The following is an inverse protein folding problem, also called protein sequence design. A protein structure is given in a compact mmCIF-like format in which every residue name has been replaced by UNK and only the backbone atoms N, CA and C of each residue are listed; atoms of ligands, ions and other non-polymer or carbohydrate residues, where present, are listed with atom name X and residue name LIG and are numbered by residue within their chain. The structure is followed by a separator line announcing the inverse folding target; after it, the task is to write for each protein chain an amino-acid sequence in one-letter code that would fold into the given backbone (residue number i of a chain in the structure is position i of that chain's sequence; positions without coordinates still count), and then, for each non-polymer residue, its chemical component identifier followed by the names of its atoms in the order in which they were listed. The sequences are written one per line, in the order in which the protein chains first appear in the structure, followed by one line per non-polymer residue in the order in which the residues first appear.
data_IF_805070325757
#
_entry.id   IF_805070325757
#
_cell.length_a   1.000
_cell.length_b   1.000
_cell.length_c   1.000
_cell.angle_alpha   90.00
_cell.angle_beta   90.00
_cell.angle_gamma   90.00
#
_symmetry.space_group_name_H-M   'P 1'
#
loop_
_entity.id
_entity.type
_entity.pdbx_description
1 polymer ?
#
# COMPACT_ATOMS: atom_id res chain seq x y z
N UNK A 1 41.92 -11.04 13.67
CA UNK A 1 40.83 -11.50 12.61
C UNK A 1 39.28 -12.09 13.90
N UNK A 2 38.41 -10.71 14.26
CA UNK A 2 37.42 -11.48 14.84
C UNK A 2 36.86 -12.20 14.22
N UNK A 3 36.01 -13.45 13.94
CA UNK A 3 35.13 -14.23 13.84
C UNK A 3 33.60 -13.45 14.36
N UNK A 4 33.50 -13.04 12.92
CA UNK A 4 31.55 -12.47 12.91
C UNK A 4 30.99 -13.30 13.05
N UNK A 5 30.26 -13.64 14.32
CA UNK A 5 29.42 -14.79 14.54
C UNK A 5 28.40 -14.74 14.16
N UNK A 6 28.28 -15.50 12.57
CA UNK A 6 27.07 -15.45 11.90
C UNK A 6 25.59 -15.64 12.34
N UNK A 7 24.84 -14.76 12.74
CA UNK A 7 23.68 -14.87 13.45
C UNK A 7 22.80 -15.91 12.65
N UNK A 8 22.19 -16.89 13.92
CA UNK A 8 21.12 -17.75 12.78
C UNK A 8 19.94 -16.99 12.21
N UNK A 9 19.65 -17.47 11.07
CA UNK A 9 18.49 -17.08 10.53
C UNK A 9 17.33 -16.90 11.43
N UNK A 10 16.68 -15.31 10.91
CA UNK A 10 15.46 -15.56 11.70
C UNK A 10 14.14 -16.23 11.42
N UNK A 11 13.43 -17.05 12.14
CA UNK A 11 12.49 -18.02 12.00
C UNK A 11 11.10 -17.15 11.34
N UNK A 12 10.30 -17.90 11.01
CA UNK A 12 9.31 -17.39 10.21
C UNK A 12 8.28 -16.42 11.02
N UNK A 13 8.46 -16.74 12.32
CA UNK A 13 7.52 -16.13 13.64
C UNK A 13 8.22 -13.96 13.52
N UNK A 14 9.13 -14.75 13.41
CA UNK A 14 10.50 -13.15 13.82
C UNK A 14 10.60 -12.68 11.74
N UNK A 15 10.88 -13.16 10.92
CA UNK A 15 10.47 -12.37 10.00
C UNK A 15 9.04 -12.10 9.56
N UNK A 16 8.46 -12.30 10.00
CA UNK A 16 6.70 -11.58 9.98
C UNK A 16 6.71 -10.44 10.90
N UNK A 17 6.98 -10.71 12.04
CA UNK A 17 7.16 -9.86 13.08
C UNK A 17 7.68 -8.93 12.63
N UNK A 18 9.09 -8.40 11.97
CA UNK A 18 9.87 -7.44 10.87
C UNK A 18 9.20 -6.83 9.87
N UNK A 19 8.36 -7.84 9.27
CA UNK A 19 8.00 -7.29 8.19
C UNK A 19 6.38 -6.65 8.55
N UNK A 20 5.59 -7.49 9.65
CA UNK A 20 4.61 -6.22 10.20
C UNK A 20 5.21 -4.83 10.63
N UNK A 21 6.10 -4.91 11.22
CA UNK A 21 6.11 -3.65 11.72
C UNK A 21 7.13 -2.22 10.74
N UNK A 22 7.48 -2.93 9.60
CA UNK A 22 7.57 -1.73 8.67
C UNK A 22 6.30 -1.60 8.18
N UNK A 23 5.48 -2.54 7.81
CA UNK A 23 4.06 -2.37 6.73
C UNK A 23 3.36 -1.29 8.46
N UNK A 24 3.33 -1.37 9.21
CA UNK A 24 2.38 -0.66 10.43
C UNK A 24 3.38 0.40 10.84
N UNK A 25 4.54 0.76 10.50
CA UNK A 25 4.66 1.87 10.98
C UNK A 25 4.78 3.10 9.52
N UNK A 26 4.22 2.56 8.69
CA UNK A 26 3.97 3.60 7.60
C UNK A 26 5.60 4.27 6.78
N UNK A 27 6.57 3.42 7.31
CA UNK A 27 7.90 3.80 6.91
C UNK A 27 8.14 3.05 5.04
N UNK A 28 9.86 3.12 5.13
CA UNK A 28 10.13 2.21 4.00
C UNK A 28 9.75 1.05 4.18
N UNK A 29 9.43 0.04 3.09
CA UNK A 29 9.49 -1.46 2.82
C UNK A 29 10.77 -1.94 2.30
N UNK A 30 12.07 -2.24 2.86
CA UNK A 30 12.92 -2.50 1.91
C UNK A 30 13.79 -3.81 2.50
N UNK A 31 14.05 -4.21 1.38
CA UNK A 31 14.67 -6.14 1.73
C UNK A 31 15.94 -6.03 1.58
N UNK A 32 16.48 -5.97 2.70
CA UNK A 32 18.17 -6.43 2.87
C UNK A 32 18.80 -7.51 2.91
N UNK A 33 17.88 -8.68 2.01
CA UNK A 33 18.13 -10.17 2.08
C UNK A 33 19.05 -10.64 0.82
N UNK A 34 19.62 -11.79 1.09
CA UNK A 34 20.39 -12.22 -0.13
C UNK A 34 19.59 -13.03 -1.04
N UNK A 35 19.09 -12.03 -2.34
CA UNK A 35 17.81 -12.58 -3.32
C UNK A 35 17.74 -13.65 -3.75
N UNK A 36 18.99 -14.77 -4.29
CA UNK A 36 19.06 -16.00 -4.53
C UNK A 36 18.26 -16.93 -3.02
N UNK A 37 18.95 -16.80 -2.20
CA UNK A 37 18.64 -17.49 -1.05
C UNK A 37 17.57 -17.18 -0.60
N UNK A 38 16.66 -16.19 -0.28
CA UNK A 38 15.46 -15.65 -0.06
C UNK A 38 14.80 -16.46 -1.36
N UNK A 39 14.74 -16.38 -2.76
CA UNK A 39 13.78 -16.82 -3.37
C UNK A 39 13.65 -18.45 -3.78
N UNK A 40 14.95 -18.97 -2.73
CA UNK A 40 14.71 -20.35 -2.38
C UNK A 40 13.52 -20.97 -1.08
N UNK A 41 12.95 -19.72 -0.34
CA UNK A 41 12.30 -19.57 0.99
C UNK A 41 11.04 -19.69 0.11
N UNK A 42 9.72 -20.02 -0.12
CA UNK A 42 8.32 -19.91 -0.55
C UNK A 42 7.55 -19.49 0.53
N UNK A 43 8.26 -19.15 1.77
CA UNK A 43 7.33 -18.70 2.90
C UNK A 43 7.70 -17.57 3.21
N UNK A 44 8.96 -17.00 2.76
CA UNK A 44 9.48 -15.61 2.79
C UNK A 44 8.88 -14.88 1.62
N UNK A 45 9.34 -15.30 0.54
CA UNK A 45 8.73 -14.77 -0.40
C UNK A 45 6.86 -14.68 -0.56
N UNK A 46 6.42 -15.43 -0.02
CA UNK A 46 5.01 -15.28 0.27
C UNK A 46 4.60 -13.92 1.12
N UNK A 47 5.46 -13.50 2.11
CA UNK A 47 5.43 -12.80 2.87
C UNK A 47 5.61 -10.99 2.24
N UNK A 48 6.55 -11.56 1.53
CA UNK A 48 6.63 -10.21 0.54
C UNK A 48 5.77 -9.74 -0.43
N UNK A 49 5.23 -10.72 -0.70
CA UNK A 49 3.84 -10.83 -2.33
C UNK A 49 2.61 -10.98 -0.97
N UNK A 50 2.58 -10.24 -0.18
CA UNK A 50 1.50 -10.35 0.56
C UNK A 50 0.77 -8.95 0.48
N UNK A 51 -0.60 -9.21 -0.39
CA UNK A 51 -1.17 -7.81 -0.65
C UNK A 51 -1.56 -6.92 0.67
N UNK A 52 -1.89 -7.33 1.61
CA UNK A 52 -2.26 -6.39 2.59
C UNK A 52 -1.14 -5.78 3.19
N UNK A 53 0.22 -6.32 3.49
CA UNK A 53 0.92 -5.73 3.64
C UNK A 53 1.75 -4.72 2.56
N UNK A 54 1.48 -5.09 1.45
CA UNK A 54 1.66 -4.24 0.77
C UNK A 54 0.96 -2.62 0.23
N UNK A 55 -0.12 -3.33 0.70
CA UNK A 55 -0.84 -2.18 0.65
C UNK A 55 -0.73 -1.00 2.08
N UNK A 56 -0.30 -1.49 3.16
CA UNK A 56 -0.43 -1.08 4.64
C UNK A 56 0.90 -0.07 3.85
N UNK A 57 2.03 -0.86 3.62
CA UNK A 57 2.85 -0.01 2.74
C UNK A 57 3.15 1.02 1.86
N UNK A 58 2.30 1.00 1.11
CA UNK A 58 1.83 2.58 -0.14
C UNK A 58 0.80 3.35 0.72
N UNK A 59 -0.09 2.67 1.55
CA UNK A 59 -0.66 3.61 2.28
C UNK A 59 -0.13 5.07 2.88
N UNK A 60 1.36 4.65 3.21
CA UNK A 60 2.50 5.35 3.73
C UNK A 60 1.34 6.13 5.15
N UNK A 61 0.73 5.30 5.98
CA UNK A 61 0.58 6.22 7.22
C UNK A 61 0.68 5.35 8.36
N UNK A 62 1.58 6.00 9.70
CA UNK A 62 1.68 5.00 10.68
C UNK A 62 0.44 4.54 11.50
N UNK A 63 0.70 3.47 11.99
CA UNK A 63 -0.27 2.90 13.00
C UNK A 63 -0.13 3.90 14.36
N UNK A 64 -0.86 4.11 15.01
CA UNK A 64 -1.53 4.14 16.20
C UNK A 64 -1.18 3.47 17.38
N UNK A 65 -0.03 3.37 18.24
CA UNK A 65 -0.23 2.35 19.47
C UNK A 65 -0.69 2.89 20.37
N UNK A 66 -2.00 1.66 20.43
CA UNK A 66 -3.13 1.82 21.48
C UNK A 66 -2.35 1.72 22.65
N UNK A 67 -1.54 1.30 23.23
CA UNK A 67 -1.02 0.95 24.78
C UNK A 67 0.74 1.42 24.94
N UNK A 68 0.71 2.95 23.86
CA UNK A 68 1.83 3.69 24.14
C UNK A 68 2.27 4.13 25.51
N UNK A 69 1.32 4.61 26.93
CA UNK A 69 1.51 4.91 28.14
C UNK A 69 1.00 3.73 28.84
N UNK A 70 1.23 2.70 28.51
CA UNK A 70 0.61 1.51 29.24
C UNK A 70 0.91 -0.13 28.63
N UNK A 71 2.02 -0.08 27.89
CA UNK A 71 2.56 -1.18 27.87
C UNK A 71 2.84 -1.67 29.20
N UNK A 72 3.08 -3.37 28.53
CA UNK A 72 3.97 -3.78 30.38
C UNK A 72 5.43 -3.80 30.20
N UNK A 73 6.29 -3.42 31.61
CA UNK A 73 7.22 -3.54 31.76
C UNK A 73 8.24 -4.76 31.15
N UNK A 74 7.63 -6.11 30.63
CA UNK A 74 8.58 -7.30 30.41
C UNK A 74 8.09 -6.78 28.51
N UNK A 75 7.65 -5.90 27.97
CA UNK A 75 7.42 -5.47 26.73
C UNK A 75 8.16 -4.36 26.18
N UNK A 76 8.71 -3.90 27.21
CA UNK A 76 9.99 -2.54 27.01
C UNK A 76 9.47 -2.11 25.76
N UNK A 77 8.38 -2.25 25.40
CA UNK A 77 7.69 -1.35 23.99
C UNK A 77 6.25 -1.63 23.75
N UNK A 78 5.60 -1.00 23.25
CA UNK A 78 4.09 -1.11 22.80
C UNK A 78 3.84 -2.09 22.17
N UNK A 79 3.05 -2.68 22.38
CA UNK A 79 2.86 -4.03 21.70
C UNK A 79 1.30 -4.04 21.02
N UNK A 80 0.42 -3.31 21.06
CA UNK A 80 -0.45 -2.68 20.14
C UNK A 80 -0.49 -1.91 19.22
N UNK A 81 -0.84 -1.85 18.00
CA UNK A 81 -0.80 -0.45 16.79
C UNK A 81 -2.18 -1.04 16.15
N UNK A 82 -3.21 0.16 15.89
CA UNK A 82 -4.16 0.50 15.00
C UNK A 82 -3.88 1.18 13.88
N UNK A 83 -3.91 0.57 12.49
CA UNK A 83 -3.73 1.43 11.34
C UNK A 83 -5.66 1.35 10.92
N UNK A 84 -5.93 2.70 10.76
CA UNK A 84 -7.16 2.84 10.03
C UNK A 84 -6.95 3.38 8.37
N UNK A 85 -7.17 2.45 7.97
CA UNK A 85 -6.99 2.56 6.03
C UNK A 85 -8.02 3.48 5.97
N UNK A 86 -9.34 3.40 6.05
CA UNK A 86 -10.29 4.14 5.82
C UNK A 86 -11.46 4.39 6.90
N UNK A 87 -12.78 4.56 6.71
CA UNK A 87 -13.90 4.38 7.46
C UNK A 87 -14.14 2.74 7.56
N UNK A 88 -14.06 1.76 6.54
CA UNK A 88 -14.49 0.91 5.93
C UNK A 88 -13.26 -0.78 6.72
N UNK A 89 -12.35 0.20 6.92
CA UNK A 89 -11.14 -0.83 7.09
C UNK A 89 -9.84 -1.08 7.99
N UNK A 90 -10.01 -1.13 9.20
CA UNK A 90 -9.21 -1.01 9.72
C UNK A 90 -7.83 -2.54 10.18
N UNK A 91 -6.45 -2.17 10.49
CA UNK A 91 -5.90 -3.18 10.68
C UNK A 91 -5.30 -3.13 12.27
N UNK A 92 -5.60 -4.50 13.19
CA UNK A 92 -5.06 -4.43 14.41
C UNK A 92 -3.91 -5.09 14.39
N UNK A 93 -2.51 -4.36 14.54
CA UNK A 93 -1.72 -5.26 14.68
C UNK A 93 -1.11 -5.47 16.52
N UNK A 94 -1.00 -6.71 16.44
CA UNK A 94 -0.57 -6.83 18.11
C UNK A 94 0.41 -8.10 17.97
N UNK A 95 1.73 -7.47 18.73
CA UNK A 95 2.90 -7.87 18.86
C UNK A 95 3.04 -8.88 19.98
N UNK A 96 3.31 -9.99 19.90
CA UNK A 96 4.26 -10.66 21.96
C UNK A 96 5.51 -10.71 21.20
N UNK A 97 6.46 -9.40 21.87
CA UNK A 97 7.71 -9.23 22.31
C UNK A 97 8.26 -10.38 23.02
N UNK A 98 7.57 -10.91 23.79
CA UNK A 98 8.00 -12.26 24.96
C UNK A 98 8.17 -13.80 24.44
N UNK A 99 9.14 -14.35 25.47
CA UNK A 99 9.47 -15.82 25.27
C UNK A 99 7.90 -16.41 25.70
N UNK A 100 6.91 -16.23 26.08
CA UNK A 100 5.87 -16.72 26.46
C UNK A 100 5.09 -16.46 26.04
N UNK A 101 3.93 -17.58 25.33
CA UNK A 101 2.31 -17.38 24.77
C UNK A 101 1.58 -16.26 25.78
N UNK A 102 0.75 -15.72 24.63
CA UNK A 102 -0.27 -14.42 25.56
C UNK A 102 -1.43 -14.73 24.88
N UNK A 103 -2.63 -14.47 25.59
CA UNK A 103 -4.15 -14.14 25.29
C UNK A 103 -4.16 -12.65 25.06
N UNK A 104 -4.79 -11.76 24.35
CA UNK A 104 -5.52 -10.85 24.66
C UNK A 104 -7.23 -11.07 24.05
N UNK A 105 -7.34 -9.44 24.82
CA UNK A 105 -9.18 -9.35 24.68
C UNK A 105 -9.16 -7.81 24.37
N UNK A 106 -9.38 -7.41 23.25
CA UNK A 106 -10.23 -6.64 23.05
C UNK A 106 -11.45 -5.66 22.50
N UNK A 107 -12.15 -4.97 23.08
CA UNK A 107 -13.28 -4.36 23.05
C UNK A 107 -13.22 -3.73 21.72
N UNK A 108 -14.21 -3.84 21.14
CA UNK A 108 -14.57 -3.26 19.63
C UNK A 108 -14.34 -1.41 20.17
N UNK A 109 -14.67 -0.94 21.26
CA UNK A 109 -15.14 0.09 21.51
C UNK A 109 -13.46 0.50 21.60
N UNK A 110 -12.81 0.10 22.34
CA UNK A 110 -11.21 0.34 23.26
C UNK A 110 -10.61 0.44 21.32
N UNK A 111 -10.82 -0.01 20.28
CA UNK A 111 -10.74 -0.19 19.31
C UNK A 111 -10.93 0.86 18.12
N UNK A 112 -11.94 1.74 18.91
CA UNK A 112 -12.58 2.64 18.52
C UNK A 112 -14.03 2.67 17.39
N UNK A 113 -13.96 1.37 17.29
CA UNK A 113 -15.05 0.45 16.31
C UNK A 113 -16.68 0.89 17.11
N UNK A 114 -17.64 0.66 15.89
CA UNK A 114 -19.08 0.83 16.67
C UNK A 114 -19.41 -0.40 17.53
N UNK A 115 -19.87 -0.47 18.56
CA UNK A 115 -20.48 -1.66 19.29
C UNK A 115 -21.69 -2.23 18.77
N UNK A 116 -22.66 -3.64 18.47
CA UNK A 116 -23.57 -3.90 18.12
C UNK A 116 -23.36 -4.30 16.68
N UNK A 117 -22.28 -4.00 16.40
CA UNK A 117 -22.05 -4.63 14.65
C UNK A 117 -21.51 -5.88 14.54
N UNK A 118 -21.45 -6.22 13.41
CA UNK A 118 -20.80 -7.88 12.87
C UNK A 118 -19.64 -6.81 11.64
N UNK A 119 -18.08 -7.52 12.68
CA UNK A 119 -17.68 -7.26 11.31
C UNK A 119 -16.45 -8.53 10.74
N UNK A 120 -16.28 -8.77 10.23
CA UNK A 120 -15.27 -8.84 9.07
C UNK A 120 -14.01 -9.26 9.62
N UNK A 121 -13.52 -10.37 10.31
CA UNK A 121 -12.15 -10.62 10.46
C UNK A 121 -10.96 -11.34 9.57
N UNK A 122 -10.16 -10.69 9.79
CA UNK A 122 -9.40 -11.64 8.72
C UNK A 122 -7.95 -12.11 9.09
N UNK A 123 -7.35 -12.76 9.45
CA UNK A 123 -5.97 -12.45 9.72
C UNK A 123 -5.09 -12.71 8.44
N UNK A 124 -3.92 -12.02 8.44
CA UNK A 124 -3.04 -10.83 6.97
C UNK A 124 -2.05 -12.09 6.92
N UNK A 125 -1.94 -12.87 7.81
CA UNK A 125 -0.85 -14.01 7.34
C UNK A 125 -1.39 -15.37 7.22
N UNK A 126 -2.31 -15.66 8.07
CA UNK A 126 -3.42 -16.78 7.42
C UNK A 126 -4.72 -16.61 7.44
N UNK A 127 -5.44 -16.39 6.29
CA UNK A 127 -6.49 -16.38 5.46
C UNK A 127 -7.28 -17.63 6.48
N UNK A 128 -7.23 -18.82 6.58
CA UNK A 128 -7.36 -19.59 6.77
C UNK A 128 -7.67 -19.93 8.09
N UNK A 129 -7.10 -18.85 9.03
CA UNK A 129 -7.36 -18.82 10.54
C UNK A 129 -8.53 -18.08 10.63
N UNK A 130 -9.70 -18.42 11.39
CA UNK A 130 -11.02 -17.84 11.39
C UNK A 130 -10.89 -17.57 12.96
N UNK A 131 -10.81 -15.62 12.54
CA UNK A 131 -10.80 -14.85 14.11
C UNK A 131 -12.34 -14.55 13.97
N UNK A 132 -12.66 -14.71 15.32
CA UNK A 132 -14.29 -14.40 15.51
C UNK A 132 -14.12 -13.30 17.13
N UNK A 133 -14.94 -12.66 16.64
CA UNK A 133 -15.61 -11.38 17.60
C UNK A 133 -16.68 -12.37 18.33
N UNK A 134 -16.40 -12.03 19.53
CA UNK A 134 -17.31 -12.42 20.71
C UNK A 134 -18.31 -11.80 20.93
N UNK A 135 -19.49 -11.38 20.50
CA UNK A 135 -20.25 -10.24 20.58
C UNK A 135 -19.43 -8.74 20.50
N UNK A 136 -19.02 -7.96 21.31
CA UNK A 136 -18.15 -6.86 21.42
C UNK A 136 -16.72 -6.80 21.72
N UNK A 137 -16.01 -7.94 21.60
CA UNK A 137 -15.18 -7.99 21.57
C UNK A 137 -13.64 -9.13 20.80
N UNK A 138 -12.79 -9.05 20.28
CA UNK A 138 -11.66 -9.86 19.85
C UNK A 138 -10.77 -10.29 20.54
N UNK A 139 -11.05 -11.28 20.80
CA UNK A 139 -10.02 -12.76 21.44
C UNK A 139 -8.91 -12.69 20.46
N UNK A 140 -7.04 -12.93 20.86
CA UNK A 140 -6.17 -13.70 20.06
C UNK A 140 -5.48 -14.53 20.80
N UNK A 141 -4.95 -15.30 21.10
CA UNK A 141 -4.08 -15.93 21.11
C UNK A 141 -2.50 -16.38 20.25
N UNK A 142 -1.51 -16.42 20.87
CA UNK A 142 -0.16 -15.20 20.33
C UNK A 142 0.69 -16.66 20.56
N UNK A 143 1.73 -17.28 19.55
CA UNK A 143 3.08 -17.67 20.18
C UNK A 143 4.12 -16.65 21.15
N UNK A 144 5.11 -17.37 21.74
CA UNK A 144 6.23 -16.47 21.88
C UNK A 144 6.84 -15.43 20.34
N UNK A 145 7.36 -14.81 20.20
CA UNK A 145 7.84 -13.45 19.48
C UNK A 145 7.06 -13.94 18.10
N UNK A 146 5.56 -13.78 18.14
CA UNK A 146 4.78 -13.44 17.11
C UNK A 146 4.51 -11.91 17.12
N UNK A 147 3.55 -12.23 16.12
CA UNK A 147 2.67 -10.78 15.50
C UNK A 147 1.38 -11.37 15.12
N UNK A 148 0.26 -11.06 15.12
CA UNK A 148 -1.15 -10.84 14.37
C UNK A 148 -1.76 -9.91 13.85
N UNK A 149 -1.95 -10.11 12.69
CA UNK A 149 -2.73 -8.73 11.88
C UNK A 149 -3.75 -9.19 11.63
N UNK A 150 -4.72 -8.67 12.34
CA UNK A 150 -6.07 -8.39 12.15
C UNK A 150 -6.83 -7.47 10.87
N UNK A 151 -7.10 -7.72 9.84
CA UNK A 151 -8.10 -6.86 8.86
C UNK A 151 -9.68 -7.10 9.63
N UNK A 152 -9.89 -5.52 10.03
CA UNK A 152 -11.33 -5.32 10.12
C UNK A 152 -11.96 -4.74 9.32
N UNK A 153 -13.05 -5.30 9.15
CA UNK A 153 -13.88 -4.69 8.03
C UNK A 153 -15.24 -4.69 8.52
N UNK A 154 -16.00 -3.39 8.03
CA UNK A 154 -17.43 -3.09 8.48
C UNK A 154 -18.23 -3.76 6.92
N UNK A 155 -18.75 -4.55 7.08
CA UNK A 155 -19.75 -4.92 6.23
C UNK A 155 -20.57 -4.26 5.56
N UNK A 156 -21.24 -3.48 6.82
CA UNK A 156 -22.63 -2.60 6.42
C UNK A 156 -21.47 -1.07 5.87
N UNK A 157 -20.65 -0.77 5.65
CA UNK A 157 -20.43 0.72 4.42
C UNK A 157 -19.80 -0.67 3.15
N UNK A 158 -20.17 0.23 1.94
CA UNK A 158 -19.93 -0.48 0.66
C UNK A 158 -18.44 -0.42 0.61
N UNK A 159 -17.82 -1.33 -0.10
CA UNK A 159 -16.36 -0.66 -0.86
C UNK A 159 -16.19 0.43 -1.88
N UNK A 160 -15.51 1.26 -1.92
CA UNK A 160 -15.75 2.52 -2.71
C UNK A 160 -14.49 2.83 -3.36
N UNK A 161 -14.57 3.48 -4.31
CA UNK A 161 -13.31 4.26 -5.52
C UNK A 161 -13.02 5.31 -4.71
N UNK A 162 -11.75 5.58 -5.06
CA UNK A 162 -11.01 6.92 -4.41
C UNK A 162 -11.52 8.21 -5.51
N UNK A 163 -11.94 9.25 -4.64
CA UNK A 163 -12.44 10.57 -5.32
C UNK A 163 -11.30 11.18 -5.74
N UNK A 164 -11.11 11.36 -7.27
CA UNK A 164 -10.32 11.65 -7.97
C UNK A 164 -10.16 13.42 -8.38
N UNK A 165 -9.44 14.10 -8.42
CA UNK A 165 -9.54 15.47 -9.43
C UNK A 165 -8.04 15.15 -10.19
N UNK A 166 -8.46 15.75 -11.63
CA UNK A 166 -7.06 15.02 -12.67
C UNK A 166 -7.23 16.16 -13.07
N UNK A 167 -6.26 16.92 -13.67
CA UNK A 167 -5.64 17.99 -14.90
C UNK A 167 -5.37 17.17 -15.95
N UNK A 168 -5.80 17.05 -17.08
CA UNK A 168 -5.14 16.38 -18.37
C UNK A 168 -5.66 17.69 -19.23
N UNK A 169 -4.29 17.93 -19.95
CA UNK A 169 -4.10 18.74 -21.07
C UNK A 169 -5.54 18.41 -21.82
N UNK A 170 -5.98 19.43 -22.76
CA UNK A 170 -6.98 18.89 -23.86
C UNK A 170 -5.88 19.19 -25.66
N UNK A 171 -5.12 19.93 -25.19
CA UNK A 171 -4.49 20.12 -26.74
C UNK A 171 -3.02 20.14 -26.16
N UNK A 172 -2.18 19.95 -27.45
CA UNK A 172 -0.79 20.04 -27.40
C UNK A 172 -0.03 19.66 -28.95
N UNK A 173 1.19 20.38 -28.31
CA UNK A 173 2.13 20.28 -29.81
C UNK A 173 2.81 18.99 -30.07
N UNK A 174 3.60 18.45 -31.28
CA UNK A 174 4.31 16.91 -31.49
C UNK A 174 5.39 17.66 -30.34
N UNK A 175 6.26 17.01 -29.63
CA UNK A 175 7.20 16.45 -29.00
C UNK A 175 7.04 18.36 -27.71
N UNK A 176 6.25 18.64 -27.05
CA UNK A 176 5.68 19.57 -26.30
C UNK A 176 5.84 18.67 -24.79
N UNK A 177 6.47 19.23 -23.80
CA UNK A 177 6.49 18.32 -22.70
C UNK A 177 4.95 18.73 -22.06
N UNK A 178 4.12 17.39 -21.98
CA UNK A 178 2.91 17.89 -20.91
C UNK A 178 2.44 17.58 -19.90
N UNK A 179 2.21 18.17 -18.67
CA UNK A 179 2.39 17.85 -17.57
C UNK A 179 0.58 17.18 -17.24
N UNK A 180 0.66 15.73 -16.90
CA UNK A 180 -0.31 15.15 -16.28
C UNK A 180 -0.47 15.23 -14.43
N UNK A 181 -1.63 15.63 -13.94
CA UNK A 181 -1.37 15.08 -12.52
C UNK A 181 -3.14 14.76 -12.23
N UNK A 182 -3.03 14.11 -10.63
CA UNK A 182 -4.14 13.38 -10.42
C UNK A 182 -3.86 13.65 -8.69
N UNK A 183 -5.18 14.10 -7.80
CA UNK A 183 -5.30 13.88 -6.50
C UNK A 183 -6.40 13.44 -6.15
N UNK A 184 -6.24 12.69 -5.30
CA UNK A 184 -7.69 11.80 -4.17
C UNK A 184 -8.28 13.08 -3.10
N UNK A 185 -9.03 12.69 -2.68
CA UNK A 185 -9.77 13.28 -1.53
C UNK A 185 -9.20 12.70 -0.50
N UNK A 186 -8.11 13.61 0.52
CA UNK A 186 -7.71 13.46 1.67
C UNK A 186 -8.61 12.62 2.53
N UNK A 187 -10.11 12.98 2.55
CA UNK A 187 -11.33 12.38 3.73
C UNK A 187 -12.17 11.34 3.18
N UNK A 188 -11.34 10.99 1.78
CA UNK A 188 -11.98 9.94 1.03
C UNK A 188 -11.46 8.58 1.00
N UNK A 189 -11.99 7.75 0.41
CA UNK A 189 -10.94 6.09 0.26
C UNK A 189 -9.85 6.86 -0.24
N UNK A 190 -8.30 6.11 0.51
CA UNK A 190 -7.22 6.62 0.40
C UNK A 190 -6.87 6.33 -1.18
N UNK A 191 -5.98 6.47 -1.95
CA UNK A 191 -5.49 6.32 -3.39
C UNK A 191 -4.56 5.56 -3.35
N UNK A 192 -3.83 4.18 -3.53
CA UNK A 192 -2.51 3.25 -2.96
C UNK A 192 -1.68 3.44 -4.25
N UNK A 193 -2.15 3.69 -5.53
CA UNK A 193 -1.47 4.09 -7.10
C UNK A 193 -1.83 4.71 -8.03
N UNK A 194 -1.02 4.96 -9.27
CA UNK A 194 -1.67 6.29 -10.03
C UNK A 194 -1.32 5.47 -11.38
N UNK A 195 -2.03 5.29 -12.25
CA UNK A 195 -1.27 4.45 -13.36
C UNK A 195 -2.09 5.29 -14.63
N UNK A 196 -1.18 5.67 -15.37
CA UNK A 196 -1.26 6.47 -16.63
C UNK A 196 -1.14 5.56 -17.85
N UNK A 197 -1.83 5.72 -18.83
CA UNK A 197 -1.75 5.09 -19.85
C UNK A 197 -2.11 6.50 -21.39
N UNK A 198 -1.19 6.49 -21.93
CA UNK A 198 -1.28 8.04 -22.68
C UNK A 198 -2.30 7.94 -24.17
N UNK A 199 -2.74 6.71 -24.31
CA UNK A 199 -3.36 5.97 -25.72
C UNK A 199 -2.18 6.39 -26.84
N UNK A 200 -1.06 6.16 -26.84
CA UNK A 200 0.22 5.88 -27.76
C UNK A 200 0.81 4.87 -27.90
N UNK A 201 0.43 4.00 -26.26
CA UNK A 201 1.26 2.26 -25.81
C UNK A 201 2.20 2.82 -24.72
N UNK A 202 2.43 4.41 -24.11
CA UNK A 202 3.05 4.59 -23.61
C UNK A 202 2.80 4.55 -21.84
N UNK A 203 3.27 4.42 -21.08
CA UNK A 203 2.45 4.23 -19.78
C UNK A 203 3.34 4.95 -18.52
N UNK A 204 3.10 5.31 -17.72
CA UNK A 204 3.71 6.02 -16.43
C UNK A 204 2.45 5.74 -15.06
N UNK A 205 3.50 5.79 -14.01
CA UNK A 205 2.54 5.25 -13.01
C UNK A 205 3.37 6.89 -11.59
N UNK A 206 2.48 7.69 -11.15
CA UNK A 206 2.62 8.69 -10.17
C UNK A 206 1.26 9.61 -10.24
N UNK A 207 1.71 10.82 -9.40
CA UNK A 207 0.56 11.38 -9.10
C UNK A 207 0.76 12.36 -10.12
N UNK A 208 1.88 12.70 -10.25
CA UNK A 208 2.53 13.84 -11.58
C UNK A 208 3.47 12.92 -12.41
N UNK A 209 3.01 13.21 -13.69
CA UNK A 209 3.68 12.87 -14.76
C UNK A 209 3.74 13.65 -15.87
N UNK A 210 4.98 13.21 -16.51
CA UNK A 210 5.38 14.23 -17.99
C UNK A 210 5.26 13.46 -19.24
N UNK A 211 4.48 13.60 -20.26
CA UNK A 211 4.49 13.01 -21.44
C UNK A 211 4.72 13.90 -22.77
N UNK A 212 5.66 13.33 -23.81
CA UNK A 212 5.48 14.10 -25.05
C UNK A 212 4.64 13.27 -26.30
N UNK A 213 4.20 13.54 -27.03
CA UNK A 213 3.53 12.61 -27.98
C UNK A 213 4.47 13.28 -29.17
N UNK A 214 4.71 12.06 -30.05
CA UNK A 214 6.02 12.04 -31.27
C UNK A 214 5.47 12.58 -32.83
N UNK A 215 3.49 11.97 -32.58
CA UNK A 215 3.14 12.21 -33.79
C UNK A 215 1.67 13.25 -33.54
N UNK A 216 1.48 14.02 -34.68
CA UNK A 216 0.07 14.68 -34.53
C UNK A 216 -1.17 13.77 -34.30
N UNK A 217 -2.55 13.67 -33.90
CA UNK A 217 -3.56 12.24 -33.79
C UNK A 217 -4.25 12.76 -32.80
N UNK A 218 -5.06 12.13 -32.29
CA UNK A 218 -6.20 12.31 -31.21
C UNK A 218 -5.46 11.24 -30.16
N UNK A 219 -5.32 11.22 -29.30
CA UNK A 219 -5.30 9.98 -27.86
C UNK A 219 -5.92 10.38 -27.31
N UNK A 220 -6.32 8.70 -26.36
CA UNK A 220 -7.43 8.93 -25.43
C UNK A 220 -6.38 8.49 -24.33
N UNK A 221 -6.24 9.42 -23.73
CA UNK A 221 -5.49 9.06 -22.27
C UNK A 221 -6.30 8.79 -20.91
N UNK A 222 -5.93 7.12 -20.88
CA UNK A 222 -6.45 6.58 -19.31
C UNK A 222 -5.69 7.19 -18.35
N UNK A 223 -6.29 7.38 -17.31
CA UNK A 223 -5.94 7.26 -15.76
C UNK A 223 -6.38 5.92 -14.98
N UNK A 224 -6.10 5.03 -14.33
CA UNK A 224 -6.36 3.99 -13.11
C UNK A 224 -5.63 4.90 -11.90
N UNK A 225 -6.20 4.58 -11.05
CA UNK A 225 -6.47 4.73 -9.11
C UNK A 225 -6.72 4.27 -8.61
N UNK A 226 -5.63 3.04 -8.11
CA UNK A 226 -6.38 2.19 -6.97
C UNK A 226 -6.77 2.75 -5.54
N UNK A 227 -7.44 2.30 -5.30
CA UNK A 227 -8.00 2.45 -4.03
C UNK A 227 -8.00 1.32 -2.66
N UNK A 228 -8.08 1.81 -1.12
CA UNK A 228 -7.72 1.15 -0.98
C UNK A 228 -8.81 -0.35 -0.42
N UNK A 229 -10.01 0.04 -0.65
CA UNK A 229 -11.13 -0.99 -0.60
C UNK A 229 -11.00 -1.88 -1.98
N UNK A 230 -10.49 -1.54 -2.62
CA UNK A 230 -9.73 -2.87 -4.07
C UNK A 230 -10.85 -2.17 -5.51
N UNK A 231 -11.26 -1.14 -5.14
CA UNK A 231 -12.25 -0.43 -6.21
C UNK A 231 -11.08 0.82 -6.23
N UNK A 232 -11.15 0.55 -7.93
CA UNK A 232 -10.07 1.34 -8.87
C UNK A 232 -10.94 2.37 -9.23
N UNK A 233 -10.78 4.10 -9.37
CA UNK A 233 -11.56 4.78 -9.78
C UNK A 233 -10.85 5.00 -11.30
N UNK A 234 -11.56 5.33 -12.01
CA UNK A 234 -11.51 5.48 -13.60
C UNK A 234 -10.95 7.21 -14.06
N UNK A 235 -10.75 7.52 -14.85
CA UNK A 235 -10.88 9.03 -15.91
C UNK A 235 -10.36 8.70 -17.12
N UNK A 236 -11.04 9.32 -17.95
CA UNK A 236 -10.90 9.04 -19.26
C UNK A 236 -10.94 10.38 -19.80
N UNK A 237 -9.80 11.11 -20.83
CA UNK A 237 -10.00 12.45 -21.80
C UNK A 237 -9.08 12.26 -22.86
N UNK A 238 -9.68 12.90 -24.22
CA UNK A 238 -9.23 13.50 -24.92
C UNK A 238 -8.20 14.44 -25.02
N UNK A 239 -6.90 14.03 -25.52
CA UNK A 239 -6.04 15.22 -25.99
C UNK A 239 -5.33 15.22 -27.58
N UNK A 240 -5.70 16.39 -28.39
CA UNK A 240 -5.20 16.43 -29.57
C UNK A 240 -4.48 17.20 -29.90
N UNK A 241 -3.40 16.08 -30.45
CA UNK A 241 -2.26 16.70 -30.62
C UNK A 241 -1.96 17.36 -31.92
N UNK A 242 -1.21 18.60 -32.32
CA UNK A 242 -1.17 19.24 -33.55
C UNK A 242 0.53 19.47 -33.98
N UNK A 243 0.58 19.79 -35.39
CA UNK A 243 1.55 20.29 -35.98
C UNK A 243 2.50 19.11 -36.03
N UNK A 244 3.22 19.22 -37.50
CA UNK A 244 4.45 18.38 -38.20
C UNK A 244 5.40 19.04 -37.74
N UNK A 245 7.09 18.14 -38.03
CA UNK A 245 8.08 18.31 -37.90
C UNK A 245 8.27 18.53 -39.54
N UNK A 246 8.74 20.26 -39.62
CA UNK A 246 9.04 20.37 -40.78
C UNK A 246 10.27 20.32 -41.20
N UNK A 247 11.51 19.32 -41.35
CA UNK A 247 12.72 19.66 -40.76
C UNK A 247 12.78 20.62 -42.57
N UNK A 248 13.27 21.38 -42.28
CA UNK A 248 14.29 22.76 -43.10
C UNK A 248 15.40 21.53 -43.85
N UNK A 249 15.07 20.96 -45.17
CA UNK A 249 15.75 20.57 -46.11
C UNK A 249 17.17 21.75 -46.06
N UNK A 250 18.63 20.53 -45.87
CA UNK A 250 19.52 21.16 -45.98
C UNK A 250 19.87 22.54 -46.34
N UNK A 251 20.67 23.27 -46.20
CA UNK A 251 21.05 24.33 -47.09
C UNK A 251 21.62 23.74 -48.03
N UNK A 252 21.92 24.12 -49.51
CA UNK A 252 22.77 23.70 -50.01
C UNK A 252 23.95 24.54 -50.06
N UNK A 253 25.40 23.96 -49.61
CA UNK A 253 26.17 24.74 -49.39
C UNK A 253 26.52 25.03 -50.90
N UNK A 254 26.84 26.25 -51.40
CA UNK A 254 26.95 26.38 -52.95
C UNK A 254 28.69 27.04 -52.50
N UNK A 255 29.50 26.43 -52.67
CA UNK A 255 30.68 26.86 -52.90
C UNK A 255 31.04 27.62 -54.28
N UNK A 256 31.40 28.98 -53.86
CA UNK A 256 31.93 30.16 -54.98
C UNK A 256 33.29 29.80 -54.45
#
# INVERSE_FOLDING_TARGET
MEEREIQAPLTLNEAQVSIALSAVSGGMYEIGDDLPTLGADADRVALLKNADLLQMAKLGRAAIPLDLLAYRAEDEQPSVFLLREDARQTILAVFNWTEQPRSHRFSLLELGLAGGRAYDLEDVFDPAHHLSADGNSIQLEQPAHSVTLVKIIDPSLPAAAPKIVTAIPERAKVYEDLKFSSTADPQGVPALGYHWDFGDGTHQDGRQVSHAYTKAGEYNVRLMVDGVDGVPAEKQQSVSVSGEITIAPPSRYNPD
#
